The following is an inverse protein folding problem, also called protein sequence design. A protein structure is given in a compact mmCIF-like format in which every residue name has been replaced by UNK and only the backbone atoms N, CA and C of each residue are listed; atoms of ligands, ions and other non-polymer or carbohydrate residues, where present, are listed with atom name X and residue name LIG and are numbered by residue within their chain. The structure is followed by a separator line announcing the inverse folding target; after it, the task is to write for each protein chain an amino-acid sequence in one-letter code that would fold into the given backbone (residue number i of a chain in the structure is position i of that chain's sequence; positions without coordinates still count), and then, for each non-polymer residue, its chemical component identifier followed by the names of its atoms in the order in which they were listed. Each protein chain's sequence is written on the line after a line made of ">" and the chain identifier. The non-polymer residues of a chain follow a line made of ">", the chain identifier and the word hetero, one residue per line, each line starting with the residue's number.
data_IF_615016632831
#
_entry.id   IF_615016632831
#
_cell.length_a   1.000
_cell.length_b   1.000
_cell.length_c   1.000
_cell.angle_alpha   90.00
_cell.angle_beta   90.00
_cell.angle_gamma   90.00
#
_symmetry.space_group_name_H-M   'P 1'
#
loop_
_entity.id
_entity.type
_entity.pdbx_description
1 polymer ?
#
# COMPACT_ATOMS: atom_id res chain seq x y z
N UNK A 1 4.23 -4.22 4.66
CA UNK A 1 3.98 -4.38 3.29
C UNK A 1 4.16 -2.61 2.95
N UNK A 2 4.17 -2.19 1.79
CA UNK A 2 4.06 -0.56 1.97
C UNK A 2 3.74 -0.15 0.29
N UNK A 3 2.25 0.91 0.08
CA UNK A 3 1.54 0.71 -1.30
C UNK A 3 1.93 1.86 -2.00
N UNK A 4 2.22 2.44 -2.61
CA UNK A 4 2.97 3.74 -3.71
C UNK A 4 1.32 4.21 -4.05
N UNK A 5 1.51 5.71 -3.12
CA UNK A 5 -0.12 6.57 -3.57
C UNK A 5 0.53 7.48 -4.40
N UNK A 6 -0.79 8.08 -5.58
CA UNK A 6 -0.21 9.25 -6.16
C UNK A 6 0.36 10.53 -5.81
N UNK A 7 1.32 11.26 -6.13
CA UNK A 7 1.66 12.79 -6.19
C UNK A 7 0.64 13.71 -6.83
N UNK A 8 -0.10 13.35 -7.34
CA UNK A 8 -1.04 13.88 -8.17
C UNK A 8 0.21 14.42 -9.44
N UNK A 9 0.28 15.79 -9.56
CA UNK A 9 0.81 16.95 -10.34
C UNK A 9 2.38 17.05 -10.25
N UNK A 10 2.91 16.51 -8.83
CA UNK A 10 4.02 15.94 -8.91
C UNK A 10 4.56 14.55 -9.14
N UNK A 11 3.62 13.37 -9.60
CA UNK A 11 3.78 12.09 -9.91
C UNK A 11 4.67 11.72 -11.38
N UNK A 12 5.60 12.79 -11.90
CA UNK A 12 6.72 12.55 -12.65
C UNK A 12 7.65 12.51 -12.61
N UNK A 13 7.49 13.40 -11.12
CA UNK A 13 9.10 13.65 -10.25
C UNK A 13 10.02 11.83 -9.57
N UNK A 14 8.25 11.21 -9.53
CA UNK A 14 8.58 9.84 -8.51
C UNK A 14 8.44 8.97 -9.64
N UNK A 15 8.59 9.11 -11.16
CA UNK A 15 8.69 7.82 -12.29
C UNK A 15 10.18 6.95 -11.78
N UNK A 16 9.91 5.72 -12.32
CA UNK A 16 10.77 5.02 -12.43
C UNK A 16 12.13 5.75 -13.58
N UNK A 17 11.82 6.04 -14.68
CA UNK A 17 12.44 6.65 -15.34
C UNK A 17 13.40 7.85 -14.64
N UNK A 18 12.48 8.70 -13.93
CA UNK A 18 13.11 10.06 -12.91
C UNK A 18 14.59 9.56 -12.09
N UNK A 19 13.80 8.07 -11.59
CA UNK A 19 14.55 7.71 -10.42
C UNK A 19 15.83 7.10 -11.18
N UNK A 20 16.01 7.45 -12.38
CA UNK A 20 16.71 6.12 -12.69
C UNK A 20 16.90 5.01 -12.50
N UNK A 21 15.75 4.40 -11.93
CA UNK A 21 15.86 2.73 -12.00
C UNK A 21 15.37 2.49 -13.37
N UNK A 22 16.47 1.35 -13.72
CA UNK A 22 16.62 0.72 -14.79
C UNK A 22 16.11 -0.89 -14.63
N UNK A 23 15.31 -1.40 -13.52
CA UNK A 23 14.77 -2.17 -13.30
C UNK A 23 13.49 -2.50 -13.55
N UNK A 24 12.23 -3.34 -14.12
CA UNK A 24 11.19 -4.00 -14.37
C UNK A 24 10.65 -2.69 -13.11
N UNK A 25 10.13 -2.17 -13.04
CA UNK A 25 9.25 -1.30 -11.98
C UNK A 25 8.21 -2.08 -11.48
N UNK A 26 7.64 -2.21 -9.73
CA UNK A 26 6.89 -2.92 -9.22
C UNK A 26 5.49 -2.09 -9.37
N UNK A 27 4.80 -2.96 -10.27
CA UNK A 27 3.59 -2.58 -10.43
C UNK A 27 2.43 -1.96 -9.27
N UNK A 28 1.75 -1.05 -9.22
CA UNK A 28 1.25 -0.77 -8.10
C UNK A 28 -0.23 -0.25 -8.53
N UNK A 29 -1.39 0.37 -7.47
CA UNK A 29 -2.33 0.47 -7.97
C UNK A 29 -2.36 2.27 -8.26
N UNK A 30 -3.07 2.34 -9.81
CA UNK A 30 -2.81 3.69 -9.68
C UNK A 30 -3.61 5.12 -8.85
N UNK A 31 -4.68 4.41 -8.75
CA UNK A 31 -6.11 5.08 -7.89
C UNK A 31 -6.09 3.97 -6.66
N UNK A 32 -6.28 4.59 -5.50
CA UNK A 32 -6.92 3.79 -4.31
C UNK A 32 -8.08 3.70 -4.53
N UNK A 33 -8.98 2.80 -4.41
CA UNK A 33 -10.17 2.28 -3.68
C UNK A 33 -11.04 3.90 -2.59
N UNK A 34 -11.93 3.58 -2.76
CA UNK A 34 -12.58 4.69 -1.61
C UNK A 34 -12.93 3.56 -0.71
N UNK A 35 -12.95 4.23 0.75
CA UNK A 35 -13.49 3.12 1.54
C UNK A 35 -14.45 3.43 2.11
N UNK A 36 -15.59 2.86 2.44
CA UNK A 36 -16.77 2.91 2.98
C UNK A 36 -16.91 2.10 4.56
N UNK A 37 -17.68 2.77 5.39
CA UNK A 37 -17.97 2.31 6.65
C UNK A 37 -16.49 2.97 7.54
N UNK A 38 -16.03 1.97 8.74
CA UNK A 38 -15.00 1.81 9.95
C UNK A 38 -14.13 1.56 9.86
N UNK A 39 -13.22 1.19 10.61
CA UNK A 39 -11.75 0.82 10.76
C UNK A 39 -12.03 -0.18 12.37
N UNK A 40 -12.15 -1.47 11.88
CA UNK A 40 -11.99 -2.82 13.11
C UNK A 40 -10.30 -2.81 13.43
N UNK A 41 -10.06 -3.46 14.59
CA UNK A 41 -9.13 -4.06 15.24
C UNK A 41 -9.20 -5.00 14.90
N UNK A 42 -7.80 -5.93 14.12
CA UNK A 42 -7.06 -6.59 14.11
C UNK A 42 -6.41 -7.58 14.99
N UNK A 43 -5.39 -6.81 15.56
CA UNK A 43 -4.54 -7.22 16.34
C UNK A 43 -4.44 -6.78 18.33
N UNK A 44 -4.44 -7.14 19.15
CA UNK A 44 -3.85 -7.28 20.73
C UNK A 44 -2.90 -6.04 20.40
N UNK A 45 -2.95 -5.33 21.76
CA UNK A 45 -1.75 -4.74 22.29
C UNK A 45 -0.42 -4.84 22.24
N UNK A 46 -0.33 -6.37 21.83
CA UNK A 46 1.68 -6.60 21.73
C UNK A 46 1.30 -6.98 19.99
N UNK A 47 0.49 -6.49 19.48
CA UNK A 47 0.86 -6.63 17.64
C UNK A 47 0.05 -8.25 17.47
N UNK A 48 -0.27 -9.09 18.37
CA UNK A 48 -0.19 -10.25 17.27
C UNK A 48 -2.27 -10.59 17.25
N UNK A 49 -2.08 -10.65 15.80
CA UNK A 49 -3.59 -11.31 15.17
C UNK A 49 -4.69 -11.86 16.31
N UNK A 50 -6.16 -11.25 16.24
CA UNK A 50 -7.45 -11.95 16.86
C UNK A 50 -7.27 -12.64 16.34
N UNK A 51 -7.71 -13.95 16.91
CA UNK A 51 -8.43 -15.22 16.75
C UNK A 51 -9.43 -15.01 15.67
N UNK A 52 -8.56 -15.84 14.80
CA UNK A 52 -10.22 -16.22 13.69
C UNK A 52 -9.72 -15.14 12.86
N UNK A 53 -8.55 -14.01 12.44
CA UNK A 53 -8.46 -13.27 11.41
C UNK A 53 -7.34 -14.43 10.19
N UNK A 54 -7.71 -14.17 9.52
CA UNK A 54 -7.04 -14.99 8.41
C UNK A 54 -5.44 -14.43 8.16
N UNK A 55 -4.92 -15.49 8.01
CA UNK A 55 -3.00 -14.91 7.67
C UNK A 55 -2.62 -15.96 6.78
N UNK A 56 -1.67 -15.97 5.25
CA UNK A 56 -1.08 -16.30 4.66
C UNK A 56 0.13 -17.05 6.09
N UNK A 57 -0.08 -18.58 4.99
CA UNK A 57 0.60 -19.30 6.22
C UNK A 57 2.38 -19.20 5.44
#
# INVERSE_FOLDING_TARGET
>A
MATHYSANQYQSAFTPKQLQSWNVPKAYKERPSDHDGYTQFIANERGHLLPGVPRSQ
#
